data_IF_136582547114
#
_entry.id   IF_136582547114
#
_cell.length_a   1.000
_cell.length_b   1.000
_cell.length_c   1.000
_cell.angle_alpha   90.00
_cell.angle_beta   90.00
_cell.angle_gamma   90.00
#
_symmetry.space_group_name_H-M   'P 1'
#
loop_
_entity.id
_entity.type
_entity.pdbx_description
1 polymer ?
#
# COMPACT_ATOMS: atom_id res chain seq x y z
N UNK A 1 33.83 28.80 -39.04
CA UNK A 1 32.84 29.42 -38.43
C UNK A 1 33.70 29.41 -36.94
N UNK A 2 33.46 30.55 -36.23
CA UNK A 2 33.93 30.71 -35.14
C UNK A 2 33.55 29.06 -34.24
N UNK A 3 34.14 28.58 -33.56
CA UNK A 3 33.36 27.66 -32.47
C UNK A 3 32.64 28.54 -31.15
N UNK A 4 33.16 29.73 -31.34
CA UNK A 4 32.89 30.54 -29.69
C UNK A 4 31.83 31.55 -30.27
N UNK A 5 30.54 31.27 -31.37
CA UNK A 5 29.50 31.85 -31.42
C UNK A 5 28.83 32.45 -30.64
N UNK A 6 28.80 32.62 -29.33
CA UNK A 6 27.20 32.30 -28.26
C UNK A 6 28.23 32.19 -26.81
N UNK A 7 27.24 32.21 -26.08
CA UNK A 7 27.31 32.29 -25.01
C UNK A 7 27.89 30.62 -24.59
N UNK A 8 28.71 30.73 -23.60
CA UNK A 8 28.67 29.05 -23.67
C UNK A 8 27.53 28.33 -22.59
N UNK A 9 27.25 27.16 -23.42
CA UNK A 9 26.41 26.10 -22.79
C UNK A 9 27.19 25.25 -21.85
N UNK A 10 26.94 25.06 -20.78
CA UNK A 10 28.14 24.14 -19.78
C UNK A 10 27.07 23.07 -19.28
N UNK A 11 27.76 21.57 -19.15
CA UNK A 11 26.59 20.47 -18.75
C UNK A 11 28.05 20.33 -17.34
N UNK A 12 27.59 20.30 -16.24
CA UNK A 12 28.61 20.02 -15.23
C UNK A 12 28.01 18.71 -15.01
N UNK A 13 28.76 17.18 -14.70
CA UNK A 13 28.64 15.79 -14.75
C UNK A 13 29.43 15.60 -13.70
N UNK A 14 29.15 15.18 -12.59
CA UNK A 14 30.17 14.62 -10.92
C UNK A 14 30.19 15.77 -10.20
N UNK A 15 31.24 16.49 -9.78
CA UNK A 15 31.97 17.78 -8.84
C UNK A 15 30.95 18.31 -8.70
N UNK A 16 30.28 19.00 -8.01
CA UNK A 16 29.34 20.03 -7.58
C UNK A 16 30.47 21.24 -7.49
N UNK A 17 31.52 21.41 -7.21
CA UNK A 17 32.35 22.31 -6.93
C UNK A 17 32.54 23.44 -8.33
N UNK A 18 32.66 22.46 -9.32
CA UNK A 18 32.49 23.12 -10.79
C UNK A 18 31.30 23.88 -11.58
N UNK A 19 30.11 23.21 -10.53
CA UNK A 19 29.14 23.68 -11.03
C UNK A 19 29.08 25.29 -10.19
N UNK A 20 29.33 25.31 -9.53
CA UNK A 20 29.11 26.39 -8.51
C UNK A 20 30.05 27.21 -8.57
N UNK A 21 31.07 26.90 -9.05
CA UNK A 21 32.18 28.04 -9.53
C UNK A 21 31.97 28.79 -10.41
N UNK A 22 31.12 28.15 -11.67
CA UNK A 22 30.34 28.55 -13.06
C UNK A 22 29.23 29.43 -12.31
N UNK A 23 28.45 29.12 -11.56
CA UNK A 23 27.61 29.77 -10.54
C UNK A 23 28.00 31.17 -10.07
N UNK A 24 29.18 31.40 -9.73
CA UNK A 24 29.44 32.42 -8.91
C UNK A 24 29.85 33.51 -10.36
N UNK A 25 29.98 33.00 -11.45
CA UNK A 25 30.77 33.80 -12.31
C UNK A 25 29.59 33.92 -13.86
N UNK A 26 28.29 33.89 -13.07
CA UNK A 26 26.92 34.21 -13.81
C UNK A 26 27.10 33.58 -15.38
N UNK A 27 27.70 32.11 -15.58
CA UNK A 27 27.71 31.24 -16.46
C UNK A 27 26.98 30.32 -16.46
N UNK A 28 25.51 30.04 -17.31
CA UNK A 28 24.78 29.12 -17.58
C UNK A 28 25.33 27.66 -17.52
N UNK A 29 25.21 26.78 -16.13
CA UNK A 29 25.50 25.49 -15.87
C UNK A 29 24.18 24.52 -15.83
N UNK A 30 24.23 23.79 -16.10
CA UNK A 30 23.43 22.68 -16.14
C UNK A 30 23.86 21.08 -15.08
N UNK A 31 24.16 20.95 -13.71
CA UNK A 31 24.72 20.11 -12.59
C UNK A 31 24.08 18.92 -12.85
N UNK A 32 24.71 17.83 -13.27
CA UNK A 32 24.09 16.57 -12.92
C UNK A 32 24.69 15.86 -12.21
N UNK A 33 24.06 15.11 -11.38
CA UNK A 33 24.08 14.77 -9.99
C UNK A 33 24.22 13.05 -10.62
N UNK A 34 25.33 12.85 -11.36
CA UNK A 34 25.57 11.85 -11.87
C UNK A 34 25.64 10.49 -11.13
N UNK A 35 25.22 9.51 -10.61
CA UNK A 35 25.27 8.43 -10.70
C UNK A 35 25.79 6.99 -11.14
N UNK A 36 26.31 6.22 -10.57
CA UNK A 36 27.16 4.95 -11.29
C UNK A 36 25.54 4.34 -11.75
N UNK A 37 24.75 3.49 -12.61
CA UNK A 37 24.04 2.61 -12.91
C UNK A 37 24.38 1.50 -11.90
N UNK A 38 22.85 0.68 -11.13
CA UNK A 38 23.58 -0.04 -10.49
C UNK A 38 24.03 0.38 -9.66
N UNK A 39 24.58 1.50 -8.40
CA UNK A 39 24.98 1.58 -7.34
C UNK A 39 26.65 1.35 -7.45
N UNK A 40 26.84 0.98 -9.13
CA UNK A 40 27.89 0.74 -9.31
C UNK A 40 28.23 -1.08 -9.25
N UNK A 41 27.19 -2.15 -8.66
CA UNK A 41 27.40 -2.73 -8.67
C UNK A 41 27.55 -4.31 -9.91
N UNK A 42 28.91 -4.53 -10.47
CA UNK A 42 28.65 -5.19 -11.76
C UNK A 42 27.89 -6.58 -12.26
N UNK A 43 27.39 -6.87 -11.45
CA UNK A 43 26.53 -8.26 -11.46
C UNK A 43 24.99 -7.52 -11.86
N UNK A 44 24.84 -6.36 -11.18
CA UNK A 44 23.39 -6.03 -11.64
C UNK A 44 23.71 -5.07 -12.56
N UNK A 45 24.48 -4.08 -12.91
CA UNK A 45 24.70 -3.80 -14.23
C UNK A 45 24.75 -4.64 -15.57
N UNK A 46 25.49 -6.19 -15.50
CA UNK A 46 25.37 -7.12 -16.39
C UNK A 46 24.13 -7.66 -16.48
N UNK A 47 23.52 -7.30 -15.35
CA UNK A 47 21.76 -8.28 -15.68
C UNK A 47 20.82 -7.04 -16.14
N UNK A 48 20.65 -5.61 -16.53
CA UNK A 48 20.75 -4.67 -16.60
C UNK A 48 20.57 -4.69 -17.99
N UNK A 49 21.96 -4.89 -18.57
CA UNK A 49 22.59 -5.30 -20.11
C UNK A 49 21.67 -5.92 -20.83
N UNK A 50 21.49 -7.34 -20.08
CA UNK A 50 20.67 -8.05 -20.26
C UNK A 50 19.92 -8.05 -20.91
N UNK A 51 18.42 -7.38 -19.71
CA UNK A 51 17.22 -6.53 -20.12
C UNK A 51 17.05 -6.00 -21.11
N UNK A 52 18.32 -5.23 -21.14
CA UNK A 52 18.18 -4.02 -21.99
C UNK A 52 18.31 -4.40 -23.65
N UNK A 53 18.93 -5.64 -23.85
CA UNK A 53 18.47 -6.55 -25.56
C UNK A 53 17.21 -6.69 -25.98
N UNK A 54 15.88 -6.50 -24.93
CA UNK A 54 15.36 -6.83 -24.71
C UNK A 54 13.95 -5.22 -24.64
N UNK A 55 14.79 -4.42 -24.45
CA UNK A 55 14.14 -2.97 -23.92
C UNK A 55 12.51 -2.87 -24.75
N UNK A 56 12.82 -3.31 -25.81
CA UNK A 56 11.34 -2.39 -26.52
C UNK A 56 10.27 -3.51 -26.55
N UNK A 57 10.35 -4.93 -26.52
CA UNK A 57 9.30 -6.00 -25.86
C UNK A 57 9.35 -5.52 -24.53
N UNK A 58 9.98 -5.55 -23.45
CA UNK A 58 9.62 -4.51 -22.21
C UNK A 58 9.17 -3.53 -22.26
N UNK A 59 9.05 -2.56 -22.69
CA UNK A 59 8.93 -1.09 -23.01
C UNK A 59 6.95 -1.67 -23.07
N UNK A 60 7.03 -2.22 -24.13
CA UNK A 60 5.61 -2.86 -25.09
C UNK A 60 4.89 -3.42 -23.87
N UNK A 61 5.41 -4.23 -22.80
CA UNK A 61 4.77 -5.15 -22.03
C UNK A 61 4.31 -4.06 -20.59
N UNK A 62 5.44 -3.14 -20.26
CA UNK A 62 5.14 -2.19 -19.42
C UNK A 62 3.57 -1.22 -19.92
N UNK A 63 3.64 -1.09 -20.93
CA UNK A 63 3.10 0.00 -21.39
C UNK A 63 1.38 -0.12 -21.29
N UNK A 64 1.18 -2.17 -21.43
CA UNK A 64 0.27 -2.62 -21.77
C UNK A 64 -0.09 -2.87 -19.85
N UNK A 65 0.59 -3.20 -19.38
CA UNK A 65 0.34 -3.36 -17.61
C UNK A 65 0.09 -2.12 -16.97
N UNK A 66 0.42 -0.86 -17.47
CA UNK A 66 0.37 0.51 -16.81
C UNK A 66 -1.38 1.06 -17.50
N UNK A 67 -1.22 0.68 -18.63
CA UNK A 67 -2.61 0.75 -18.98
C UNK A 67 -3.69 0.15 -18.73
N UNK A 68 -3.46 -0.99 -18.14
CA UNK A 68 -4.65 -1.95 -17.50
C UNK A 68 -4.59 -1.27 -15.88
N UNK A 69 -3.72 -0.93 -15.24
CA UNK A 69 -3.38 -0.22 -14.09
C UNK A 69 -4.09 1.24 -13.66
N UNK A 70 -4.04 2.03 -14.97
CA UNK A 70 -4.62 3.47 -14.55
C UNK A 70 -5.93 3.18 -15.45
N UNK A 71 -6.51 2.62 -16.11
CA UNK A 71 -8.10 2.33 -16.82
C UNK A 71 -8.89 1.71 -15.83
N UNK A 72 -7.90 1.31 -14.96
CA UNK A 72 -9.09 0.81 -13.78
C UNK A 72 -10.02 1.44 -13.13
N UNK A 73 -11.53 0.79 -13.15
CA UNK A 73 -12.26 1.53 -12.82
C UNK A 73 -13.41 0.73 -11.28
N UNK A 74 -12.46 1.22 -10.08
CA UNK A 74 -12.88 0.30 -8.83
C UNK A 74 -14.22 0.99 -8.33
N UNK A 75 -15.37 -0.45 -7.97
CA UNK A 75 -16.93 0.02 -7.24
C UNK A 75 -17.04 -0.53 -6.00
N UNK A 76 -16.98 0.28 -5.13
CA UNK A 76 -17.53 -0.62 -3.88
C UNK A 76 -18.72 -0.62 -3.69
N UNK A 77 -19.32 -1.98 -3.95
CA UNK A 77 -20.30 -2.57 -4.06
C UNK A 77 -21.40 -3.33 -3.32
N UNK A 78 -20.56 -4.04 -2.53
CA UNK A 78 -21.12 -4.88 -1.41
C UNK A 78 -19.95 -4.64 0.10
N UNK A 79 -20.30 -5.26 1.36
CA UNK A 79 -19.51 -5.68 2.42
C UNK A 79 -20.20 -6.93 2.78
N UNK A 80 -19.20 -7.67 3.19
CA UNK A 80 -20.42 -9.46 3.42
C UNK A 80 -18.94 -10.31 4.24
N UNK A 81 -19.88 -11.17 4.37
CA UNK A 81 -18.53 -12.22 5.13
C UNK A 81 -17.86 -12.22 4.27
N UNK A 82 -16.24 -12.75 4.70
CA UNK A 82 -15.33 -13.34 3.73
C UNK A 82 -15.36 -14.38 2.81
N UNK A 83 -16.43 -15.87 3.62
CA UNK A 83 -16.76 -16.78 3.38
C UNK A 83 -17.55 -16.89 2.17
N UNK A 84 -18.53 -15.64 1.73
CA UNK A 84 -19.50 -15.63 1.06
C UNK A 84 -18.53 -14.64 -0.48
N UNK A 85 -17.74 -13.87 -0.09
CA UNK A 85 -17.11 -12.63 -0.88
C UNK A 85 -15.61 -13.80 -1.98
N UNK A 86 -15.05 -14.53 -1.22
CA UNK A 86 -13.71 -15.27 -1.32
C UNK A 86 -14.11 -16.52 -1.06
N UNK A 87 -13.05 -17.60 -2.12
CA UNK A 87 -13.42 -18.74 -2.23
C UNK A 87 -12.16 -18.98 -0.84
N UNK A 88 -12.71 -19.04 0.46
CA UNK A 88 -11.68 -19.13 1.56
C UNK A 88 -12.20 -20.35 2.24
N UNK A 89 -11.10 -21.14 2.17
CA UNK A 89 -11.18 -22.88 3.22
C UNK A 89 -11.61 -22.41 4.72
N UNK A 90 -12.29 -23.49 5.00
CA UNK A 90 -12.45 -23.23 6.42
C UNK A 90 -11.20 -23.71 6.96
N UNK A 91 -11.30 -23.19 8.21
CA UNK A 91 -9.78 -22.51 9.41
C UNK A 91 -9.01 -22.40 8.70
N UNK A 92 -9.06 -21.07 7.45
CA UNK A 92 -8.04 -20.30 7.03
C UNK A 92 -8.00 -18.99 7.96
N UNK A 93 -6.90 -18.36 8.51
CA UNK A 93 -6.55 -17.15 8.30
C UNK A 93 -5.15 -16.44 7.30
N UNK A 94 -6.23 -15.46 6.85
CA UNK A 94 -4.83 -14.33 5.85
C UNK A 94 -4.16 -13.48 6.70
N UNK A 95 -3.03 -13.37 5.92
CA UNK A 95 -2.38 -12.20 7.15
C UNK A 95 -1.90 -11.38 5.67
N UNK A 96 -0.87 -9.93 6.34
CA UNK A 96 -0.56 -9.61 5.49
C UNK A 96 0.84 -9.89 5.49
N UNK A 97 1.71 -9.25 4.07
CA UNK A 97 3.03 -9.68 3.22
C UNK A 97 3.04 -10.79 2.79
N UNK A 98 4.69 -11.53 2.18
CA UNK A 98 4.67 -12.60 1.81
C UNK A 98 4.64 -13.48 2.46
N UNK A 99 4.36 -14.81 2.13
CA UNK A 99 4.35 -16.12 2.78
C UNK A 99 5.35 -16.27 3.55
N UNK A 100 5.26 -17.04 4.89
CA UNK A 100 5.96 -16.79 6.18
C UNK A 100 5.69 -17.62 7.49
N UNK A 101 6.65 -18.65 7.87
CA UNK A 101 6.33 -19.76 8.98
C UNK A 101 6.11 -19.11 10.36
N UNK A 102 5.54 -19.67 10.78
CA UNK A 102 4.68 -19.34 12.01
C UNK A 102 5.82 -19.10 13.48
N UNK A 103 7.21 -19.85 13.00
CA UNK A 103 8.40 -19.26 14.22
C UNK A 103 8.93 -17.70 13.73
N UNK A 104 8.49 -17.73 12.84
CA UNK A 104 9.20 -16.55 12.28
C UNK A 104 8.14 -15.36 11.91
N UNK A 105 6.71 -15.45 12.48
CA UNK A 105 6.43 -14.32 12.42
C UNK A 105 6.07 -13.52 13.69
N UNK A 106 5.95 -12.12 13.44
CA UNK A 106 6.59 -11.28 14.88
C UNK A 106 5.29 -11.08 15.84
N UNK A 107 5.78 -10.99 16.93
CA UNK A 107 4.58 -10.50 17.96
C UNK A 107 3.39 -9.90 17.47
N UNK A 108 3.14 -9.24 17.30
CA UNK A 108 1.92 -8.31 16.79
C UNK A 108 0.92 -9.13 15.67
N UNK A 109 1.66 -9.56 14.47
CA UNK A 109 1.26 -10.39 13.76
C UNK A 109 0.68 -11.82 14.72
N UNK A 110 1.66 -12.06 14.97
CA UNK A 110 1.00 -13.63 16.18
C UNK A 110 -0.40 -13.36 17.09
N UNK A 111 -0.29 -12.43 17.71
CA UNK A 111 -1.44 -11.69 18.29
C UNK A 111 -2.51 -11.58 17.57
N UNK A 112 -2.62 -10.71 16.61
CA UNK A 112 -3.66 -10.55 15.56
C UNK A 112 -4.21 -12.03 15.07
N UNK A 113 -3.10 -13.18 14.57
CA UNK A 113 -3.69 -14.68 14.28
C UNK A 113 -4.23 -15.33 15.67
N UNK A 114 -3.59 -15.14 16.50
CA UNK A 114 -4.26 -16.04 17.60
C UNK A 114 -6.04 -14.89 18.23
N UNK A 115 -6.01 -14.21 18.04
CA UNK A 115 -7.23 -13.56 18.47
C UNK A 115 -8.30 -13.15 17.68
N UNK A 116 -7.97 -13.82 15.99
CA UNK A 116 -8.67 -13.97 14.86
C UNK A 116 -9.07 -15.57 15.21
N UNK A 117 -8.49 -16.66 15.44
CA UNK A 117 -8.62 -17.80 15.56
C UNK A 117 -9.41 -17.72 17.15
N UNK A 118 -9.60 -17.37 17.76
CA UNK A 118 -10.64 -16.91 18.98
C UNK A 118 -11.52 -16.45 18.74
N UNK A 119 -11.69 -15.23 17.59
CA UNK A 119 -13.06 -14.79 17.20
C UNK A 119 -13.54 -15.53 16.12
N UNK A 120 -13.37 -16.98 15.76
CA UNK A 120 -14.22 -17.35 14.76
C UNK A 120 -14.38 -18.81 15.97
N UNK A 121 -13.84 -18.52 17.11
CA UNK A 121 -14.50 -19.67 18.58
C UNK A 121 -14.15 -21.20 17.96
N UNK A 122 -12.54 -21.16 17.08
CA UNK A 122 -12.08 -21.97 16.90
C UNK A 122 -11.46 -22.89 18.47
N UNK A 123 -10.56 -21.29 19.06
CA UNK A 123 -9.98 -21.85 20.21
C UNK A 123 -10.54 -20.92 21.35
N UNK A 124 -10.59 -21.35 22.66
CA UNK A 124 -11.28 -20.57 23.82
C UNK A 124 -10.07 -19.62 24.19
N UNK A 125 -8.87 -19.89 24.68
CA UNK A 125 -7.70 -18.96 24.33
C UNK A 125 -6.75 -19.23 23.44
N UNK A 126 -5.53 -18.26 23.64
CA UNK A 126 -4.59 -18.02 23.35
C UNK A 126 -3.54 -19.43 22.96
N UNK A 127 -3.33 -19.99 24.32
CA UNK A 127 -2.60 -21.41 23.84
C UNK A 127 -2.75 -22.61 23.27
N UNK A 128 -4.45 -22.33 23.36
CA UNK A 128 -5.23 -23.79 22.32
C UNK A 128 -5.05 -23.20 21.10
N UNK A 129 -5.38 -21.66 20.92
CA UNK A 129 -5.32 -21.30 19.34
C UNK A 129 -3.47 -21.62 18.76
N UNK A 130 -2.41 -21.20 19.64
CA UNK A 130 -1.57 -21.99 19.49
C UNK A 130 -1.22 -23.30 18.73
N UNK A 131 -1.78 -23.60 19.97
CA UNK A 131 -1.56 -25.60 19.39
C UNK A 131 -2.30 -25.82 18.06
N UNK A 132 -3.38 -24.89 18.03
CA UNK A 132 -3.80 -25.50 16.41
C UNK A 132 -3.31 -25.05 15.34
N UNK A 133 -2.45 -23.84 15.39
CA UNK A 133 -1.26 -23.04 14.12
C UNK A 133 -0.20 -23.95 14.09
N UNK A 134 0.24 -24.62 15.14
CA UNK A 134 1.59 -25.45 15.49
C UNK A 134 1.08 -27.23 14.74
N UNK A 135 0.38 -27.51 15.07
CA UNK A 135 -0.43 -28.71 14.27
C UNK A 135 -1.02 -28.96 13.07
N UNK A 136 -0.85 -27.41 12.40
CA UNK A 136 -1.16 -27.39 11.00
C UNK A 136 -2.93 -27.40 10.88
N UNK A 137 -3.91 -27.56 11.96
CA UNK A 137 -4.97 -27.20 12.09
C UNK A 137 -5.78 -26.07 11.46
N UNK A 138 -4.79 -25.25 11.49
CA UNK A 138 -5.37 -23.42 10.76
C UNK A 138 -4.46 -23.42 9.79
N UNK A 139 -4.78 -23.10 8.52
CA UNK A 139 -3.91 -22.64 7.58
C UNK A 139 -3.75 -21.16 7.49
N UNK A 140 -2.92 -20.63 7.69
CA UNK A 140 -2.13 -18.99 6.95
C UNK A 140 -1.31 -18.99 6.18
N UNK A 141 -2.14 -17.87 5.12
CA UNK A 141 -1.84 -17.40 4.01
C UNK A 141 -1.66 -16.23 3.51
N UNK A 142 -1.36 -15.64 2.64
CA UNK A 142 -0.87 -14.21 2.41
C UNK A 142 -2.59 -13.68 1.59
N UNK A 143 -2.88 -12.75 2.56
CA UNK A 143 -4.06 -11.94 1.93
C UNK A 143 -3.99 -11.67 -0.03
N UNK A 144 -2.70 -11.34 -0.19
CA UNK A 144 -2.70 -11.51 -1.97
C UNK A 144 -2.83 -12.32 -2.52
N UNK A 145 -2.70 -13.51 -1.97
CA UNK A 145 -3.17 -14.75 -2.95
C UNK A 145 -4.83 -15.13 -3.12
N UNK A 146 -5.55 -13.86 -2.03
CA UNK A 146 -7.23 -14.42 -2.46
C UNK A 146 -8.05 -13.33 -2.72
N UNK A 147 -6.97 -12.15 -3.90
CA UNK A 147 -7.09 -10.81 -4.23
C UNK A 147 -8.22 -10.05 -3.17
N UNK A 148 -7.46 -10.19 -1.60
CA UNK A 148 -7.19 -9.19 -0.20
C UNK A 148 -6.39 -8.62 -0.43
N UNK A 149 -6.31 -7.67 0.85
CA UNK A 149 -5.07 -6.77 1.14
C UNK A 149 -5.57 -6.39 2.41
N UNK A 150 -4.49 -6.29 3.46
CA UNK A 150 -4.91 -6.02 5.06
C UNK A 150 -3.92 -4.91 5.69
N UNK A 151 -4.22 -4.27 5.93
CA UNK A 151 -3.44 -3.05 6.93
C UNK A 151 -2.78 -4.17 8.04
N UNK A 152 -1.66 -3.96 8.78
CA UNK A 152 -0.87 -3.85 9.65
C UNK A 152 -0.78 -5.71 9.62
N UNK A 153 -1.15 -6.18 11.04
CA UNK A 153 -1.04 -7.94 10.69
C UNK A 153 -2.01 -8.46 9.39
N UNK A 154 -3.15 -7.61 9.12
CA UNK A 154 -3.83 -7.77 7.43
C UNK A 154 -4.54 -9.14 8.18
N UNK A 155 -4.72 -9.54 9.21
CA UNK A 155 -5.58 -10.79 9.82
C UNK A 155 -6.90 -10.64 8.92
N UNK A 156 -7.58 -11.55 8.19
CA UNK A 156 -8.65 -12.04 7.77
C UNK A 156 -9.19 -13.52 7.78
N UNK A 157 -10.31 -13.48 8.06
CA UNK A 157 -11.30 -15.20 8.62
C UNK A 157 -12.20 -14.93 7.84
N UNK A 158 -12.99 -16.71 7.39
CA UNK A 158 -13.96 -16.79 7.33
C UNK A 158 -15.19 -15.84 7.73
N UNK A 159 -15.30 -15.29 8.83
CA UNK A 159 -16.42 -14.88 9.39
C UNK A 159 -16.22 -13.23 9.36
N UNK A 160 -15.08 -12.47 9.21
CA UNK A 160 -15.24 -11.23 8.93
C UNK A 160 -15.97 -10.69 7.66
N UNK A 161 -16.47 -9.68 8.05
CA UNK A 161 -16.77 -8.96 6.99
C UNK A 161 -15.68 -7.87 6.12
N UNK A 162 -15.89 -8.63 4.66
CA UNK A 162 -15.20 -7.55 3.35
C UNK A 162 -15.87 -6.67 2.84
N UNK A 163 -15.34 -5.73 2.53
CA UNK A 163 -15.47 -4.83 1.60
C UNK A 163 -15.05 -5.74 0.20
N UNK A 164 -16.49 -5.52 -0.86
CA UNK A 164 -16.34 -5.87 -1.98
C UNK A 164 -15.75 -4.81 -2.91
N UNK A 165 -15.09 -4.89 -3.74
CA UNK A 165 -14.59 -3.61 -4.69
C UNK A 165 -14.45 -4.57 -6.22
N UNK A 166 -15.10 -4.22 -6.68
CA UNK A 166 -15.26 -4.77 -8.21
C UNK A 166 -14.68 -3.68 -9.35
N UNK A 167 -13.59 -4.10 -10.09
CA UNK A 167 -13.04 -3.34 -11.32
C UNK A 167 -13.78 -3.42 -12.57
N UNK A 168 -15.03 -2.56 -12.58
CA UNK A 168 -15.85 -2.57 -13.35
C UNK A 168 -15.02 -2.73 -15.29
N UNK A 169 -13.99 -2.22 -15.39
CA UNK A 169 -13.28 -2.35 -16.32
C UNK A 169 -12.51 -3.35 -16.90
N UNK A 170 -12.09 -4.70 -16.03
CA UNK A 170 -11.46 -5.98 -16.08
C UNK A 170 -12.17 -7.00 -15.42
N UNK A 171 -13.34 -6.55 -14.50
CA UNK A 171 -14.23 -8.16 -14.07
C UNK A 171 -13.46 -8.59 -12.85
N UNK A 172 -12.49 -8.00 -12.31
CA UNK A 172 -11.48 -8.34 -11.30
C UNK A 172 -12.15 -7.42 -9.60
N UNK A 173 -11.86 -8.11 -8.54
CA UNK A 173 -11.92 -8.01 -7.92
C UNK A 173 -11.01 -7.69 -6.46
N UNK A 174 -11.39 -6.79 -5.19
CA UNK A 174 -10.42 -6.49 -4.18
C UNK A 174 -10.89 -6.60 -2.95
N UNK A 175 -10.47 -6.55 -1.91
CA UNK A 175 -11.17 -7.54 -0.73
C UNK A 175 -10.45 -6.55 -0.18
N UNK A 176 -10.74 -6.21 1.41
CA UNK A 176 -10.23 -5.93 2.89
C UNK A 176 -11.42 -5.92 3.76
N UNK A 177 -11.08 -6.63 4.94
CA UNK A 177 -11.73 -5.91 6.52
C UNK A 177 -11.94 -4.91 6.56
N UNK A 178 -13.25 -4.57 7.19
CA UNK A 178 -13.86 -3.41 8.04
C UNK A 178 -12.56 -2.60 8.88
N UNK A 179 -11.93 -1.44 8.99
CA UNK A 179 -10.50 -0.69 9.47
C UNK A 179 -11.60 -0.78 10.83
N UNK A 180 -11.26 -1.29 11.74
CA UNK A 180 -11.57 -1.64 12.89
C UNK A 180 -10.86 -0.34 14.04
N UNK A 181 -10.79 1.17 13.51
CA UNK A 181 -10.22 2.40 14.06
C UNK A 181 -8.95 2.23 14.68
N UNK A 182 -8.95 3.44 15.73
CA UNK A 182 -7.14 3.17 16.72
C UNK A 182 -7.11 2.85 17.71
N UNK A 183 -5.92 2.72 17.97
CA UNK A 183 -5.64 1.94 19.87
C UNK A 183 -5.70 0.58 19.65
N UNK A 184 -6.46 0.16 20.92
CA UNK A 184 -6.32 -1.59 20.94
C UNK A 184 -7.30 -2.26 19.84
N UNK A 185 -6.85 -2.75 19.11
CA UNK A 185 -7.09 -3.41 18.09
C UNK A 185 -6.46 -4.54 17.41
N UNK A 186 -7.63 -5.72 16.87
CA UNK A 186 -7.09 -6.65 16.26
C UNK A 186 -5.80 -6.60 15.30
N UNK A 187 -5.54 -5.92 14.45
CA UNK A 187 -4.46 -5.26 13.50
C UNK A 187 -3.28 -4.93 14.07
N UNK A 188 -3.53 -4.87 15.18
CA UNK A 188 -2.15 -4.69 16.23
C UNK A 188 -1.71 -5.36 17.04
N UNK A 189 -2.16 -7.07 17.15
CA UNK A 189 -2.47 -7.95 17.74
C UNK A 189 -2.83 -8.00 19.05
N UNK A 190 -3.70 -6.74 19.14
CA UNK A 190 -5.07 -7.26 20.62
C UNK A 190 -5.82 -8.14 20.70
N UNK A 191 -6.28 -8.60 21.41
CA UNK A 191 -6.86 -10.33 21.34
C UNK A 191 -8.18 -9.99 22.56
N UNK A 192 -8.30 -9.11 23.49
CA UNK A 192 -8.96 -9.42 24.58
C UNK A 192 -10.44 -9.25 24.26
N UNK A 193 -11.24 -9.26 25.08
CA UNK A 193 -12.65 -10.14 25.27
C UNK A 193 -13.24 -8.71 24.33
N UNK A 194 -12.59 -7.11 24.72
CA UNK A 194 -12.93 -5.64 24.15
C UNK A 194 -13.13 -5.96 22.58
N UNK A 195 -11.76 -6.43 22.03
CA UNK A 195 -11.49 -6.53 20.70
C UNK A 195 -12.46 -7.49 20.05
N UNK A 196 -12.71 -8.62 20.77
CA UNK A 196 -13.92 -9.45 20.31
C UNK A 196 -15.05 -9.02 20.33
N UNK A 197 -15.78 -8.31 21.09
CA UNK A 197 -16.92 -7.69 21.18
C UNK A 197 -17.18 -6.61 19.99
N UNK A 198 -16.28 -5.85 19.82
CA UNK A 198 -16.00 -4.96 18.81
C UNK A 198 -15.97 -5.83 17.31
N UNK A 199 -15.40 -7.14 17.08
CA UNK A 199 -15.01 -7.47 16.09
C UNK A 199 -16.68 -8.17 15.57
N UNK A 200 -17.43 -8.82 16.65
CA UNK A 200 -18.41 -9.30 16.76
C UNK A 200 -19.58 -8.11 16.05
N UNK A 201 -19.84 -6.94 16.53
CA UNK A 201 -20.70 -5.71 16.15
C UNK A 201 -20.35 -5.59 15.24
N UNK A 202 -18.93 -5.35 14.09
CA UNK A 202 -18.69 -5.13 12.94
C UNK A 202 -19.10 -6.15 11.97
N UNK A 203 -19.20 -7.28 12.94
CA UNK A 203 -19.59 -8.89 11.82
C UNK A 203 -21.19 -8.51 11.65
N UNK A 204 -21.69 -8.43 12.52
CA UNK A 204 -23.47 -8.72 13.20
C UNK A 204 -24.30 -7.29 12.76
N UNK A 205 -24.06 -6.22 13.34
CA UNK A 205 -23.87 -4.93 12.52
C UNK A 205 -24.18 -4.13 11.65
N UNK A 206 -22.42 -3.43 11.66
CA UNK A 206 -21.83 -2.32 10.68
C UNK A 206 -21.69 -2.83 9.37
N UNK A 207 -20.96 -4.60 9.08
CA UNK A 207 -20.74 -5.17 7.81
C UNK A 207 -21.58 -4.98 7.61
N UNK A 208 -23.42 -5.64 7.61
CA UNK A 208 -24.51 -5.76 6.86
C UNK A 208 -25.10 -4.69 6.82
N UNK A 209 -25.52 -4.06 7.94
CA UNK A 209 -25.80 -2.51 7.33
C UNK A 209 -25.02 -1.44 6.03
N UNK A 210 -23.73 -1.44 6.12
CA UNK A 210 -23.11 -1.44 5.21
C UNK A 210 -23.10 -1.72 4.01
N UNK A 211 -23.48 -3.02 3.73
CA UNK A 211 -23.30 -4.06 2.87
C UNK A 211 -24.66 -3.55 2.09
N UNK A 212 -25.93 -3.85 2.91
CA UNK A 212 -27.24 -3.49 2.45
C UNK A 212 -27.19 -2.07 2.14
N UNK A 213 -26.45 -0.86 2.53
CA UNK A 213 -26.79 0.79 1.81
C UNK A 213 -25.44 0.65 0.57
N UNK A 214 -24.90 -0.28 0.77
CA UNK A 214 -24.18 -0.23 -0.67
C UNK A 214 -24.85 -0.84 -2.01
N UNK A 215 -25.26 -1.75 -1.73
CA UNK A 215 -26.73 -2.47 -2.38
C UNK A 215 -27.57 -1.47 -2.80
N UNK A 216 -27.98 -0.86 -1.95
CA UNK A 216 -29.20 -0.20 -2.87
C UNK A 216 -28.56 1.44 -3.34
N UNK A 217 -27.35 1.64 -2.96
CA UNK A 217 -26.62 2.76 -4.37
C UNK A 217 -26.54 1.92 -6.30
N UNK A 218 -26.16 0.63 -5.80
CA UNK A 218 -25.82 0.38 -6.70
C UNK A 218 -24.54 0.13 -7.04
N UNK A 219 -23.21 0.79 -5.64
CA UNK A 219 -21.63 0.77 -5.37
C UNK A 219 -21.80 2.03 -5.54
N UNK A 220 -20.53 2.75 -5.32
CA UNK A 220 -19.60 4.16 -5.04
C UNK A 220 -18.58 3.58 -5.62
N UNK A 221 -18.44 4.88 -6.87
CA UNK A 221 -17.46 5.21 -8.13
C UNK A 221 -15.82 5.47 -6.79
N UNK A 222 -15.05 4.84 -6.37
CA UNK A 222 -13.89 4.77 -5.74
C UNK A 222 -12.72 5.77 -6.45
N UNK A 223 -12.82 5.47 -7.71
CA UNK A 223 -11.57 6.26 -8.33
C UNK A 223 -12.03 7.88 -8.55
N UNK A 224 -13.04 8.12 -9.06
CA UNK A 224 -13.54 9.42 -8.89
C UNK A 224 -13.98 10.34 -7.24
N UNK A 225 -13.64 9.22 -6.41
CA UNK A 225 -13.79 9.47 -4.94
C UNK A 225 -12.44 9.55 -4.25
N UNK A 226 -11.33 9.34 -4.76
CA UNK A 226 -10.06 9.17 -4.18
C UNK A 226 -9.44 10.07 -5.24
N UNK A 227 -9.71 10.57 -6.09
CA UNK A 227 -9.57 11.52 -6.96
C UNK A 227 -9.58 12.87 -6.42
N UNK A 228 -10.48 13.23 -5.94
CA UNK A 228 -11.29 14.42 -5.31
C UNK A 228 -10.53 14.12 -3.73
N UNK A 229 -10.64 12.39 -3.18
CA UNK A 229 -9.52 13.33 -1.77
C UNK A 229 -8.59 13.46 -1.80
N UNK A 230 -7.99 12.65 -2.85
CA UNK A 230 -6.45 13.73 -3.39
C UNK A 230 -6.26 15.10 -3.62
N UNK A 231 -7.06 15.60 -4.18
CA UNK A 231 -7.16 16.99 -4.58
C UNK A 231 -7.75 18.34 -3.01
N UNK A 232 -8.02 16.83 -2.01
CA UNK A 232 -8.10 17.73 -1.09
C UNK A 232 -6.72 17.44 0.42
N UNK A 233 -5.61 17.25 0.22
CA UNK A 233 -5.22 16.92 0.73
C UNK A 233 -4.81 15.56 1.67
N UNK A 234 -5.79 14.27 1.31
CA UNK A 234 -5.91 13.19 1.65
C UNK A 234 -4.80 12.08 0.29
N UNK A 235 -3.99 11.15 0.90
CA UNK A 235 -3.31 10.70 0.41
C UNK A 235 -3.66 9.10 0.32
N UNK A 236 -4.67 8.84 1.31
CA UNK A 236 -5.39 7.80 1.49
C UNK A 236 -4.54 6.88 1.88
N UNK A 237 -3.67 7.10 2.56
CA UNK A 237 -2.75 6.11 3.01
C UNK A 237 -2.52 6.21 5.13
N UNK A 238 -1.74 7.30 5.04
CA UNK A 238 -1.91 8.30 6.55
C UNK A 238 -3.06 9.00 7.04
N UNK A 239 -3.29 9.44 5.84
CA UNK A 239 -4.14 10.13 6.10
C UNK A 239 -5.49 9.89 5.04
N UNK A 240 -7.03 9.85 5.71
CA UNK A 240 -8.16 9.40 5.05
C UNK A 240 -9.11 10.35 5.46
N UNK A 241 -8.66 11.07 6.19
CA UNK A 241 -10.22 11.98 6.64
C UNK A 241 -10.77 12.68 5.84
N UNK A 242 -10.26 13.11 4.50
CA UNK A 242 -11.28 13.53 3.69
C UNK A 242 -12.29 12.14 2.59
N UNK A 243 -11.42 11.22 2.39
CA UNK A 243 -11.69 10.25 1.94
C UNK A 243 -12.85 9.88 2.78
N UNK A 244 -12.77 9.81 4.25
CA UNK A 244 -13.87 8.91 4.81
C UNK A 244 -15.04 9.78 4.77
N UNK A 245 -15.13 11.57 4.68
CA UNK A 245 -15.98 11.66 4.57
C UNK A 245 -16.60 11.79 3.66
N UNK A 246 -16.06 11.80 2.25
CA UNK A 246 -16.56 11.59 1.07
C UNK A 246 -17.14 10.25 1.15
N UNK A 247 -16.42 9.32 1.22
CA UNK A 247 -17.33 8.08 1.50
C UNK A 247 -18.51 7.87 2.32
N UNK A 248 -18.67 8.39 3.78
CA UNK A 248 -19.85 8.60 4.46
C UNK A 248 -20.70 9.54 3.91
N UNK A 249 -20.85 10.75 2.83
CA UNK A 249 -21.53 11.47 2.71
C UNK A 249 -21.99 10.46 1.11
N UNK A 250 -21.66 9.75 0.41
CA UNK A 250 -21.77 9.03 -0.21
C UNK A 250 -22.57 7.77 -0.09
N UNK A 251 -22.84 6.87 1.17
CA UNK A 251 -23.02 5.94 1.51
C UNK A 251 -24.50 6.63 1.96
N UNK A 252 -24.62 7.69 2.77
CA UNK A 252 -25.73 7.68 3.60
C UNK A 252 -27.56 8.10 2.57
N UNK A 253 -27.25 7.98 1.17
CA UNK A 253 -28.54 7.50 1.14
C UNK A 253 -28.81 6.76 1.17
N UNK A 254 -27.97 5.31 0.74
CA UNK A 254 -28.25 4.36 0.33
C UNK A 254 -28.66 3.94 1.92
N UNK A 255 -28.12 4.10 3.14
CA UNK A 255 -28.35 3.87 4.40
C UNK A 255 -29.64 4.02 4.29
N UNK A 256 -30.19 5.25 3.97
CA UNK A 256 -31.66 6.03 4.26
C UNK A 256 -32.64 5.15 3.69
N UNK A 257 -32.15 4.55 2.13
CA UNK A 257 -33.23 3.55 1.68
C UNK A 257 -33.63 3.10 1.69
N UNK A 258 -32.54 1.92 2.69
CA UNK A 258 -32.75 0.45 3.50
C UNK A 258 -33.41 0.50 4.44
N UNK A 259 -33.32 1.64 5.50
CA UNK A 259 -33.72 1.89 7.04
C UNK A 259 -33.19 1.13 7.35
N UNK A 260 -32.82 0.94 8.98
CA UNK A 260 -32.67 0.31 9.82
C UNK A 260 -33.20 0.74 11.40
N UNK A 261 -32.50 -0.29 12.22
CA UNK A 261 -33.32 0.62 13.73
C UNK A 261 -32.19 1.61 14.04
N UNK A 262 -33.16 2.98 14.44
CA UNK A 262 -32.25 4.03 14.62
C UNK A 262 -31.10 3.73 15.40
N UNK A 263 -30.66 3.11 16.50
CA UNK A 263 -29.55 2.43 17.12
C UNK A 263 -28.40 1.93 16.57
N UNK A 264 -28.97 1.29 15.21
CA UNK A 264 -27.68 0.30 14.73
C UNK A 264 -26.95 1.34 13.56
N UNK A 265 -28.22 2.69 13.15
CA UNK A 265 -27.38 3.76 12.14
C UNK A 265 -26.46 4.34 13.19
N UNK A 266 -27.40 5.15 14.46
CA UNK A 266 -26.46 6.28 15.09
C UNK A 266 -25.28 5.34 15.00
N UNK A 267 -25.18 4.06 15.58
CA UNK A 267 -23.99 3.76 16.34
C UNK A 267 -22.81 3.35 15.31
N UNK A 268 -23.48 3.39 13.69
CA UNK A 268 -22.83 3.27 12.36
C UNK A 268 -22.32 4.50 12.22
N UNK A 269 -23.01 5.74 12.08
CA UNK A 269 -22.85 7.16 12.13
C UNK A 269 -21.36 7.46 13.08
N UNK A 270 -21.61 7.06 14.27
CA UNK A 270 -20.80 7.70 15.18
C UNK A 270 -19.41 6.99 15.35
N UNK A 271 -18.88 5.34 14.88
CA UNK A 271 -18.42 4.75 14.37
C UNK A 271 -17.13 5.47 12.78
N UNK A 272 -17.87 5.82 11.99
CA UNK A 272 -17.37 6.42 10.63
C UNK A 272 -16.89 7.88 10.96
N UNK A 273 -17.52 8.80 11.97
CA UNK A 273 -17.28 10.02 12.74
C UNK A 273 -15.83 9.74 13.46
N UNK A 274 -15.84 8.65 13.96
CA UNK A 274 -14.84 8.83 14.87
C UNK A 274 -13.34 7.87 14.50
N UNK A 275 -13.56 7.77 13.26
CA UNK A 275 -12.61 6.61 12.56
C UNK A 275 -12.19 7.29 11.13
N UNK A 276 -11.05 8.26 12.07
CA UNK A 276 -10.47 8.94 10.69
C UNK A 276 -9.50 8.38 9.56
N UNK A 277 -9.47 6.75 9.83
CA UNK A 277 -8.88 5.76 8.81
C UNK A 277 -9.63 4.85 8.10
N UNK A 278 -10.82 5.33 8.26
CA UNK A 278 -11.77 3.86 7.89
C UNK A 278 -11.36 3.61 6.29
N UNK A 279 -11.45 4.63 5.32
CA UNK A 279 -10.73 4.48 4.27
C UNK A 279 -10.12 3.78 3.78
N UNK A 280 -9.23 3.95 4.69
CA UNK A 280 -7.83 3.24 3.85
C UNK A 280 -8.29 1.84 3.58
N UNK A 281 -8.88 0.90 4.19
CA UNK A 281 -9.02 -0.42 4.04
C UNK A 281 -9.74 -0.77 2.25
N UNK A 282 -10.78 0.60 2.45
CA UNK A 282 -11.06 0.80 0.72
C UNK A 282 -10.09 1.00 0.18
N UNK A 283 -9.34 1.83 -0.16
CA UNK A 283 -8.58 2.23 -0.79
C UNK A 283 -7.39 0.98 -1.01
N UNK A 284 -7.12 -0.23 -0.21
CA UNK A 284 -6.71 -1.00 -0.34
C UNK A 284 -7.30 -1.89 -1.14
N UNK A 285 -8.67 -2.17 -1.00
CA UNK A 285 -9.29 -3.14 -1.34
C UNK A 285 -9.77 -2.50 -3.12
N UNK A 286 -9.86 -1.35 -3.31
CA UNK A 286 -9.93 -0.71 -4.62
C UNK A 286 -8.35 -1.07 -5.46
N UNK A 287 -7.53 -0.52 -4.33
CA UNK A 287 -6.08 -0.92 -4.92
C UNK A 287 -5.75 -2.17 -5.72
N UNK A 288 -6.25 -3.26 -4.26
CA UNK A 288 -6.24 -4.60 -5.24
C UNK A 288 -7.13 -5.17 -6.51
N UNK A 289 -7.98 -4.38 -6.81
CA UNK A 289 -8.84 -4.64 -7.72
C UNK A 289 -8.10 -4.33 -8.64
N UNK A 290 -7.63 -3.33 -9.09
CA UNK A 290 -6.58 -2.43 -9.99
C UNK A 290 -5.44 -2.81 -10.63
N UNK A 291 -4.50 -3.28 -9.14
CA UNK A 291 -3.33 -4.45 -9.33
C UNK A 291 -3.69 -5.97 -9.78
N UNK A 292 -5.12 -6.54 -9.86
CA UNK A 292 -5.31 -7.77 -10.51
C UNK A 292 -5.24 -8.08 -11.95
N UNK A 293 -5.23 -7.33 -12.92
CA UNK A 293 -5.25 -7.66 -14.13
C UNK A 293 -4.08 -6.83 -14.84
N UNK A 294 -3.28 -6.50 -13.73
CA UNK A 294 -1.80 -6.02 -14.12
C UNK A 294 -0.93 -7.51 -14.31
N UNK A 295 -1.36 -7.97 -13.33
CA UNK A 295 -0.56 -9.72 -12.88
C UNK A 295 -0.66 -10.35 -14.31
N UNK A 296 0.67 -11.11 -14.46
CA UNK A 296 0.77 -12.20 -15.76
C UNK A 296 1.13 -11.47 -17.17
N UNK A 297 1.16 -10.42 -17.24
CA UNK A 297 2.05 -9.75 -18.42
C UNK A 297 3.20 -9.86 -18.52
N UNK A 298 2.90 -11.16 -19.42
CA UNK A 298 4.70 -11.67 -19.92
C UNK A 298 5.95 -9.96 -20.50
N UNK A 299 6.69 -10.38 -19.72
CA UNK A 299 7.70 -9.44 -20.23
C UNK A 299 8.02 -8.21 -19.22
N UNK A 300 6.46 -8.09 -18.59
CA UNK A 300 6.41 -6.75 -18.07
C UNK A 300 7.10 -6.55 -16.22
N UNK A 301 7.65 -5.98 -16.40
CA UNK A 301 8.55 -5.79 -15.27
C UNK A 301 8.14 -4.37 -14.19
N UNK A 302 6.63 -4.30 -14.59
CA UNK A 302 6.24 -3.66 -13.11
C UNK A 302 5.96 -4.10 -11.99
N UNK A 303 5.80 -3.61 -10.98
CA UNK A 303 5.66 -3.95 -9.66
C UNK A 303 4.53 -4.14 -9.23
N UNK A 304 3.42 -5.21 -9.24
CA UNK A 304 2.12 -5.02 -8.74
C UNK A 304 1.34 -5.62 -7.49
N UNK A 305 2.47 -5.54 -6.44
CA UNK A 305 2.41 -5.78 -5.07
C UNK A 305 3.69 -5.63 -4.18
N UNK A 306 3.27 -4.64 -3.20
CA UNK A 306 4.50 -4.65 -2.25
C UNK A 306 3.73 -5.04 -0.90
N UNK A 307 4.35 -5.97 -0.36
CA UNK A 307 3.69 -6.10 1.01
C UNK A 307 5.27 -6.45 2.37
N UNK A 308 4.69 -6.55 3.70
CA UNK A 308 5.38 -6.44 4.60
C UNK A 308 4.71 -7.40 5.51
N UNK A 309 5.45 -8.15 6.45
CA UNK A 309 4.83 -9.23 7.53
C UNK A 309 5.27 -8.86 8.99
N UNK A 310 6.22 -7.91 8.87
CA UNK A 310 6.83 -7.83 10.10
C UNK A 310 8.16 -8.65 10.17
N UNK A 311 8.61 -8.99 9.13
CA UNK A 311 9.71 -9.81 9.05
C UNK A 311 10.08 -9.55 7.86
N UNK A 312 9.62 -10.21 6.69
CA UNK A 312 10.10 -9.73 5.32
C UNK A 312 9.44 -8.56 4.07
N UNK A 313 10.08 -8.44 3.87
CA UNK A 313 9.14 -7.47 2.73
C UNK A 313 9.07 -8.44 1.75
N UNK A 314 7.93 -8.30 0.74
CA UNK A 314 7.72 -9.22 -0.73
C UNK A 314 7.24 -8.13 -1.46
N UNK A 315 8.12 -8.39 -2.87
CA UNK A 315 7.36 -7.98 -4.11
C UNK A 315 6.86 -8.78 -4.93
N UNK A 316 6.22 -9.00 -5.96
CA UNK A 316 5.01 -9.36 -7.18
C UNK A 316 5.39 -8.57 -7.98
N UNK A 317 5.84 -8.89 -9.17
CA UNK A 317 6.34 -8.50 -10.69
C UNK A 317 5.42 -8.67 -11.45
N UNK A 318 4.53 -8.05 -12.61
CA UNK A 318 4.18 -8.88 -13.66
C UNK A 318 4.23 -10.30 -14.37
N UNK A 319 5.11 -9.84 -14.69
CA UNK A 319 6.00 -10.60 -15.94
C UNK A 319 6.47 -12.20 -14.96
N UNK A 320 6.68 -11.78 -13.77
CA UNK A 320 6.88 -13.24 -13.39
C UNK A 320 5.55 -13.81 -12.28
N UNK A 321 4.48 -13.81 -12.72
CA UNK A 321 2.96 -14.13 -12.29
C UNK A 321 3.14 -14.19 -10.93
N UNK A 322 2.18 -15.41 -10.05
CA UNK A 322 2.56 -15.16 -8.64
C UNK A 322 3.08 -15.12 -7.62
N UNK A 323 5.17 -15.06 -8.28
CA UNK A 323 5.98 -15.30 -7.95
C UNK A 323 6.33 -14.19 -6.70
N UNK A 324 6.69 -14.80 -4.98
CA UNK A 324 7.08 -13.45 -4.23
C UNK A 324 8.70 -13.59 -4.73
N UNK A 325 9.08 -12.07 -4.29
CA UNK A 325 10.76 -11.66 -4.19
C UNK A 325 10.76 -11.09 -3.00
N UNK A 326 11.54 -11.75 -1.92
CA UNK A 326 11.32 -11.28 -0.64
C UNK A 326 12.49 -10.99 0.09
N UNK A 327 13.35 -9.57 1.06
CA UNK A 327 14.22 -9.86 1.45
C UNK A 327 13.95 -9.37 2.81
N UNK A 328 14.67 -9.40 3.91
CA UNK A 328 14.47 -8.57 5.47
C UNK A 328 13.84 -7.38 5.37
N UNK A 329 12.74 -7.08 5.94
CA UNK A 329 11.91 -5.89 5.92
C UNK A 329 13.11 -4.64 6.16
N UNK A 330 12.84 -3.51 6.21
CA UNK A 330 13.57 -2.18 6.91
C UNK A 330 12.70 -1.52 7.77
N UNK A 331 13.35 -1.28 9.27
CA UNK A 331 12.58 -0.26 10.06
C UNK A 331 12.15 0.59 9.62
N UNK A 332 10.94 1.11 9.76
CA UNK A 332 10.47 2.46 9.68
C UNK A 332 11.61 3.67 10.26
N UNK A 333 11.51 4.61 9.37
CA UNK A 333 12.35 6.17 10.24
C UNK A 333 10.74 6.65 10.20
N UNK A 334 10.61 7.74 11.30
CA UNK A 334 9.64 8.76 11.77
C UNK A 334 9.99 9.31 12.42
N UNK A 335 8.74 9.93 13.13
CA UNK A 335 8.18 9.98 14.56
C UNK A 335 7.33 9.49 15.51
N UNK A 336 7.90 9.46 17.08
CA UNK A 336 7.30 8.54 17.96
C UNK A 336 6.26 9.37 18.65
N UNK A 337 5.50 8.73 19.40
CA UNK A 337 4.51 9.01 20.04
C UNK A 337 4.85 9.12 21.46
N UNK A 338 4.52 9.93 21.99
CA UNK A 338 5.46 10.47 23.87
C UNK A 338 5.52 9.31 24.10
N UNK A 339 6.16 8.89 25.23
CA UNK A 339 6.80 7.56 25.52
C UNK A 339 7.22 6.30 24.87
N UNK A 340 7.50 6.56 23.33
CA UNK A 340 8.01 5.43 22.59
C UNK A 340 9.26 6.09 21.94
N UNK A 341 10.31 5.07 21.75
CA UNK A 341 10.94 5.65 20.70
C UNK A 341 11.57 4.40 19.90
N UNK A 342 12.35 4.21 19.24
CA UNK A 342 12.54 3.46 17.95
C UNK A 342 12.71 1.97 18.88
N UNK A 343 13.35 1.63 19.98
CA UNK A 343 13.33 0.19 20.62
C UNK A 343 12.45 -0.66 20.80
N UNK A 344 10.85 0.23 20.70
CA UNK A 344 9.51 -0.18 20.62
C UNK A 344 9.05 -0.64 19.86
N UNK A 345 9.66 -0.53 18.65
CA UNK A 345 9.02 -0.40 17.30
C UNK A 345 9.48 -1.83 16.70
N UNK A 346 8.01 -2.25 15.66
CA UNK A 346 8.18 -3.27 15.34
C UNK A 346 8.84 -2.89 13.67
N UNK A 347 9.53 -3.93 13.28
CA UNK A 347 9.84 -4.30 11.92
C UNK A 347 8.09 -3.24 10.95
N UNK A 348 8.49 -3.11 9.70
CA UNK A 348 6.99 -2.64 8.95
C UNK A 348 6.35 -3.90 8.31
N UNK A 349 5.03 -3.82 8.54
CA UNK A 349 4.14 -4.48 8.49
C UNK A 349 2.86 -4.38 7.83
N UNK A 350 2.04 -5.01 6.79
CA UNK A 350 0.68 -4.45 6.28
C UNK A 350 1.16 -4.82 4.89
N UNK A 351 0.04 -4.30 3.97
CA UNK A 351 -0.44 -4.52 2.41
C UNK A 351 -0.91 -3.20 2.12
N UNK A 352 -0.79 -2.23 2.92
CA UNK A 352 -1.35 -0.75 2.77
C UNK A 352 -0.48 -0.75 1.85
N UNK A 353 0.82 -0.92 1.08
CA UNK A 353 1.53 -0.19 0.28
C UNK A 353 0.86 -0.65 -1.48
N UNK A 354 -0.21 -1.25 -1.16
CA UNK A 354 -0.96 -1.26 -2.63
C UNK A 354 -1.50 0.33 -3.14
N UNK A 355 -1.66 0.94 -2.08
CA UNK A 355 -1.67 2.23 -2.26
C UNK A 355 -0.79 3.21 -2.88
N UNK A 356 0.67 2.77 -2.84
CA UNK A 356 1.74 3.20 -3.37
C UNK A 356 1.91 2.85 -4.99
N UNK A 357 1.34 1.25 -5.11
CA UNK A 357 1.51 0.45 -6.07
C UNK A 357 0.09 1.22 -7.28
N UNK A 358 -0.81 2.14 -6.81
CA UNK A 358 -1.57 2.29 -7.63
C UNK A 358 -1.23 3.94 -7.91
N UNK A 359 0.04 4.39 -7.54
CA UNK A 359 0.66 6.14 -7.49
C UNK A 359 -0.45 7.27 -6.49
N UNK A 360 -0.42 6.66 -5.51
CA UNK A 360 -1.42 7.54 -4.14
C UNK A 360 0.27 6.97 -3.36
N UNK A 361 -0.50 7.77 -2.30
CA UNK A 361 0.38 7.89 -0.83
C UNK A 361 1.70 8.34 -0.83
N UNK A 362 2.98 7.41 -0.71
CA UNK A 362 4.49 8.52 -1.05
C UNK A 362 4.64 8.73 -1.97
N UNK A 363 4.01 7.99 -3.11
CA UNK A 363 4.20 8.44 -4.70
C UNK A 363 3.45 10.00 -4.64
N UNK A 364 2.43 10.46 -3.98
CA UNK A 364 1.62 11.26 -4.59
C UNK A 364 2.10 12.27 -3.62
N UNK A 365 3.01 12.52 -2.43
CA UNK A 365 3.01 13.18 -1.19
C UNK A 365 2.79 14.69 -1.34
N UNK A 366 3.33 15.45 -2.60
CA UNK A 366 3.33 16.78 -2.44
C UNK A 366 1.84 17.22 -2.82
N UNK A 367 0.58 16.27 -3.00
CA UNK A 367 -0.71 16.54 -2.86
C UNK A 367 -1.52 16.99 -0.95
N UNK A 368 -0.28 15.79 -0.50
CA UNK A 368 -0.56 16.20 1.46
C UNK A 368 0.78 16.52 1.76
N UNK A 369 1.10 17.48 2.02
CA UNK A 369 2.36 18.27 2.61
C UNK A 369 2.46 18.00 3.85
N UNK A 370 0.85 18.25 4.78
CA UNK A 370 0.57 17.64 6.03
C UNK A 370 0.59 16.88 6.20
N UNK A 371 0.77 15.20 5.62
CA UNK A 371 1.36 14.19 6.31
C UNK A 371 2.60 14.16 6.09
N UNK A 372 3.37 14.87 5.23
CA UNK A 372 5.10 14.72 5.16
C UNK A 372 5.52 15.27 6.36
N UNK A 373 5.01 16.31 7.03
CA UNK A 373 5.30 16.95 8.30
C UNK A 373 4.89 16.19 9.81
N UNK A 374 3.68 15.30 9.44
CA UNK A 374 3.13 14.61 10.32
C UNK A 374 4.08 12.56 10.33
N UNK A 375 4.85 12.63 9.81
CA UNK A 375 5.66 11.69 9.28
C UNK A 375 7.21 12.00 9.64
N UNK A 376 7.70 13.28 10.06
CA UNK A 376 8.56 13.87 10.53
C UNK A 376 9.66 13.60 9.13
N UNK A 377 8.70 13.42 8.15
CA UNK A 377 9.65 13.81 6.84
C UNK A 377 10.10 15.01 5.70
N UNK A 378 9.63 16.22 6.78
CA UNK A 378 9.66 17.71 6.58
C UNK A 378 8.20 18.52 6.25
N UNK A 379 8.63 19.12 5.23
CA UNK A 379 7.43 20.18 4.85
C UNK A 379 7.09 20.00 3.64
N UNK A 380 6.54 21.28 2.54
CA UNK A 380 6.04 20.80 1.26
C UNK A 380 7.04 20.68 0.24
N UNK A 381 8.35 21.23 0.35
CA UNK A 381 9.42 21.29 -0.25
C UNK A 381 10.10 19.63 -0.52
N UNK A 382 10.05 19.30 0.89
CA UNK A 382 10.47 17.91 0.73
C UNK A 382 9.36 16.87 0.51
N UNK A 383 7.98 17.31 0.68
CA UNK A 383 7.34 17.04 0.09
C UNK A 383 7.22 16.81 -1.60
N UNK A 384 7.66 17.63 -2.17
CA UNK A 384 7.83 17.43 -3.36
C UNK A 384 8.71 16.58 -3.40
N UNK A 385 9.71 16.56 -3.29
CA UNK A 385 11.06 16.28 -3.55
C UNK A 385 11.32 14.31 -3.03
N UNK A 386 10.06 14.32 -2.52
CA UNK A 386 9.76 12.63 -2.36
C UNK A 386 8.98 12.36 -3.60
N UNK A 387 8.52 13.06 -3.84
CA UNK A 387 7.06 12.66 -5.35
C UNK A 387 7.70 12.52 -6.68
N UNK A 388 8.80 13.50 -7.04
CA UNK A 388 9.81 13.75 -7.49
C UNK A 388 11.10 12.73 -7.70
N UNK A 389 11.30 12.43 -6.13
CA UNK A 389 12.32 11.05 -6.45
C UNK A 389 11.75 9.93 -7.09
N UNK A 390 9.84 9.70 -6.48
CA UNK A 390 9.14 8.24 -7.07
C UNK A 390 8.99 8.42 -8.41
N UNK A 391 9.08 9.54 -8.91
CA UNK A 391 8.72 9.69 -10.73
C UNK A 391 9.98 8.96 -10.96
N UNK A 392 11.45 9.05 -10.62
CA UNK A 392 12.82 8.27 -11.20
C UNK A 392 12.86 6.96 -11.79
N UNK A 393 11.48 6.24 -10.67
CA UNK A 393 11.34 4.62 -10.56
C UNK A 393 10.11 3.92 -11.34
N UNK A 394 9.12 5.36 -11.60
CA UNK A 394 7.77 5.03 -12.54
C UNK A 394 8.12 5.17 -13.88
N UNK A 395 6.99 4.40 -15.02
CA UNK A 395 6.89 4.59 -16.34
C UNK A 395 6.04 5.13 -16.75
N UNK A 396 4.82 5.75 -15.51
CA UNK A 396 4.30 6.75 -16.41
C UNK A 396 3.67 7.71 -15.08
N UNK A 397 2.74 8.57 -15.58
CA UNK A 397 2.01 9.30 -14.63
C UNK A 397 0.34 9.27 -14.54
N UNK A 398 -0.43 8.77 -13.64
CA UNK A 398 -1.89 8.66 -13.49
C UNK A 398 -2.46 9.93 -14.18
N UNK A 399 -3.74 8.93 -15.17
CA UNK A 399 -4.43 10.22 -15.40
C UNK A 399 -5.41 11.15 -14.74
N UNK A 400 -5.93 9.94 -13.81
CA UNK A 400 -7.12 10.46 -13.21
C UNK A 400 -6.62 11.13 -11.89
N UNK A 401 -5.71 10.68 -10.70
CA UNK A 401 -5.10 11.49 -9.76
C UNK A 401 -4.22 12.33 -10.14
N UNK A 402 -4.56 13.54 -9.92
CA UNK A 402 -4.27 14.63 -10.83
C UNK A 402 -3.69 15.13 -9.53
N UNK A 403 -3.07 16.08 -9.48
CA UNK A 403 -2.00 16.98 -8.28
C UNK A 403 -2.15 18.65 -8.83
N UNK A 404 -3.00 19.20 -8.42
CA UNK A 404 -2.94 20.51 -8.22
C UNK A 404 -1.59 21.15 -8.26
N UNK A 405 -0.56 20.86 -7.29
CA UNK A 405 0.67 21.58 -6.64
C UNK A 405 1.56 21.08 -8.29
N UNK A 406 1.35 20.31 -9.09
CA UNK A 406 2.03 19.44 -10.29
C UNK A 406 1.17 20.41 -11.68
N UNK A 407 1.10 21.38 -11.25
CA UNK A 407 0.20 21.85 -12.94
C UNK A 407 -1.41 20.84 -13.26
N UNK A 408 -2.09 20.39 -12.49
CA UNK A 408 -2.75 19.02 -12.95
C UNK A 408 -1.63 18.41 -13.91
N UNK A 409 -1.10 17.93 -13.14
CA UNK A 409 0.18 16.50 -13.95
C UNK A 409 -0.76 14.76 -12.68
N UNK A 410 -0.10 14.06 -13.08
CA UNK A 410 -0.88 12.83 -12.66
C UNK A 410 0.62 12.50 -11.47
N UNK A 411 -0.47 11.98 -10.42
CA UNK A 411 1.14 11.21 -9.82
C UNK A 411 1.29 9.98 -10.30
N UNK A 412 3.11 9.65 -9.84
CA UNK A 412 3.93 8.94 -10.67
C UNK A 412 3.21 7.51 -10.49
N UNK A 413 2.96 6.53 -11.59
CA UNK A 413 2.81 5.31 -11.24
C UNK A 413 3.60 4.38 -12.25
N UNK A 414 3.05 2.99 -11.38
CA UNK A 414 4.00 1.90 -12.59
C UNK A 414 5.34 1.66 -12.06
N UNK A 415 5.76 1.50 -10.99
CA UNK A 415 7.05 1.23 -10.49
C UNK A 415 7.53 0.20 -10.87
N UNK A 416 8.50 0.59 -11.59
CA UNK A 416 9.40 -0.83 -12.62
C UNK A 416 10.56 -0.87 -11.63
N UNK A 417 10.84 -2.48 -11.64
CA UNK A 417 11.79 -2.65 -10.92
C UNK A 417 13.25 -3.08 -11.66
N UNK A 418 13.23 -2.67 -13.21
CA UNK A 418 14.50 -1.71 -13.72
C UNK A 418 14.60 -0.86 -13.21
N UNK A 419 13.98 0.29 -13.48
CA UNK A 419 14.66 1.58 -12.88
C UNK A 419 15.15 1.90 -11.34
N UNK A 420 14.17 0.97 -10.49
CA UNK A 420 14.72 0.68 -9.23
C UNK A 420 16.31 0.05 -8.84
N UNK A 421 16.57 -0.90 -9.99
CA UNK A 421 17.94 -1.54 -9.93
C UNK A 421 18.82 -0.29 -10.28
N UNK A 422 18.22 0.28 -11.76
CA UNK A 422 19.38 1.13 -11.93
C UNK A 422 19.77 2.03 -11.37
N UNK A 423 18.22 2.86 -10.57
CA UNK A 423 18.90 4.21 -10.15
C UNK A 423 19.27 4.02 -8.27
N UNK A 424 19.06 2.76 -8.22
CA UNK A 424 19.52 2.53 -6.79
C UNK A 424 18.36 3.32 -6.03
N UNK A 425 17.44 3.85 -6.10
CA UNK A 425 16.16 4.56 -5.83
C UNK A 425 15.24 3.70 -5.26
N UNK A 426 14.50 3.49 -4.23
CA UNK A 426 13.40 2.30 -3.75
C UNK A 426 12.10 2.82 -3.30
N UNK A 427 11.05 2.10 -3.84
CA UNK A 427 9.65 2.82 -3.42
C UNK A 427 9.72 3.63 -1.95
N UNK A 428 9.14 4.58 -1.25
CA UNK A 428 9.00 5.03 -0.12
C UNK A 428 7.61 4.77 0.26
N UNK A 429 6.81 3.98 0.88
CA UNK A 429 5.98 3.45 1.59
C UNK A 429 5.71 4.61 3.04
N UNK A 430 4.49 5.26 2.88
CA UNK A 430 4.05 5.77 3.96
C UNK A 430 3.57 4.62 5.13
N UNK A 431 3.87 4.73 6.24
CA UNK A 431 3.55 4.02 7.42
C UNK A 431 3.75 4.28 8.27
N UNK A 432 2.08 3.38 9.49
CA UNK A 432 2.35 3.70 10.63
C UNK A 432 2.96 2.71 11.65
N UNK A 433 3.96 3.52 12.37
CA UNK A 433 4.82 2.19 13.63
C UNK A 433 4.02 1.70 14.42
N UNK A 434 3.91 0.55 14.42
CA UNK A 434 3.42 -0.45 15.19
C UNK A 434 4.65 -0.95 16.52
N UNK A 435 3.98 -0.81 17.69
CA UNK A 435 5.07 -1.82 18.80
C UNK A 435 5.38 -2.67 18.68
N UNK A 436 6.17 -3.26 18.42
CA UNK A 436 6.94 -4.65 19.01
C UNK A 436 6.07 -5.48 19.55
N UNK A 437 5.32 -5.01 20.81
CA UNK A 437 4.64 -5.79 21.33
C UNK A 437 2.92 -5.87 21.04
N UNK A 438 2.41 -6.94 21.20
CA UNK A 438 1.12 -7.12 20.66
C UNK A 438 0.11 -6.29 21.27
N UNK A 439 -1.07 -5.89 20.97
CA UNK A 439 -1.74 -5.36 21.46
C UNK A 439 -1.49 -3.62 21.77
N UNK A 440 -0.65 -3.31 22.02
CA UNK A 440 0.13 -1.58 22.15
C UNK A 440 -0.42 -0.91 21.02
N UNK A 441 -0.70 -1.17 20.14
CA UNK A 441 -1.34 -0.54 19.16
C UNK A 441 -0.27 0.61 18.09
N UNK A 442 -0.57 1.29 17.89
CA UNK A 442 0.73 2.56 16.95
C UNK A 442 1.18 3.22 17.92
N UNK A 443 2.25 3.07 17.97
CA UNK A 443 3.17 4.03 18.38
C UNK A 443 3.78 5.24 17.98
N UNK A 444 4.25 5.35 16.39
CA UNK A 444 4.57 6.89 15.82
C UNK A 444 3.88 6.50 14.14
N UNK A 445 4.34 7.32 13.62
CA UNK A 445 3.79 7.54 12.09
C UNK A 445 5.43 7.72 10.85
N UNK A 446 5.49 7.38 10.14
CA UNK A 446 7.29 7.57 9.31
C UNK A 446 6.96 6.93 7.88
N UNK A 447 7.85 6.89 7.23
CA UNK A 447 8.01 5.85 6.10
C UNK A 447 9.26 5.13 6.32
N UNK A 448 8.72 3.97 5.25
CA UNK A 448 9.91 2.79 4.73
C UNK A 448 9.93 2.45 3.45
N UNK A 449 11.50 2.58 2.99
CA UNK A 449 11.96 2.29 1.78
C UNK A 449 12.18 0.61 1.89
N UNK A 450 11.58 0.32 0.72
CA UNK A 450 11.38 -0.99 0.32
C UNK A 450 12.79 -1.82 -0.49
N UNK A 451 13.26 -2.32 0.52
CA UNK A 451 14.51 -3.20 0.17
C UNK A 451 15.25 -3.56 -1.48
N UNK A 452 16.24 -3.03 -1.78
CA UNK A 452 16.67 -3.41 -2.84
C UNK A 452 16.84 -4.35 -3.63
N UNK A 453 17.13 -5.53 -2.78
CA UNK A 453 17.00 -7.42 -2.90
C UNK A 453 15.52 -7.67 -3.54
N UNK A 454 14.76 -7.01 -3.25
CA UNK A 454 13.57 -7.81 -3.57
C UNK A 454 13.56 -7.45 -5.03
N UNK A 455 13.68 -6.42 -5.83
CA UNK A 455 14.14 -6.00 -6.67
C UNK A 455 15.63 -6.81 -7.85
N UNK A 456 16.13 -6.67 -7.11
CA UNK A 456 17.67 -7.61 -7.92
C UNK A 456 17.14 -9.26 -8.20
N UNK A 457 16.10 -9.82 -7.24
CA UNK A 457 15.81 -10.87 -7.49
C UNK A 457 14.78 -11.09 -8.05
N UNK A 458 13.59 -10.68 -8.60
CA UNK A 458 13.23 -10.21 -9.40
C UNK A 458 13.20 -10.04 -10.75
N UNK A 459 14.76 -9.32 -11.04
CA UNK A 459 15.44 -9.13 -12.35
C UNK A 459 15.46 -10.02 -12.53
N UNK A 460 16.55 -11.18 -11.87
CA UNK A 460 17.56 -12.02 -11.95
C UNK A 460 16.20 -13.29 -12.54
N UNK A 461 14.94 -13.50 -11.84
CA UNK A 461 14.05 -14.48 -12.47
C UNK A 461 13.59 -13.99 -14.13
N UNK A 462 13.45 -12.31 -14.34
CA UNK A 462 13.21 -12.19 -15.60
C UNK A 462 13.86 -12.20 -16.72
N UNK A 463 15.50 -12.02 -16.53
CA UNK A 463 16.08 -12.40 -17.03
C UNK A 463 16.90 -13.58 -17.63
N UNK A 464 16.86 -14.36 -17.25
CA UNK A 464 16.23 -16.40 -17.14
C UNK A 464 15.59 -16.38 -18.25
#
# INVERSE_FOLDING_TARGET
>A
MPLLGGPPRVVNIGVDLFATTLAARDVPAVHVDWRPPAGGDPRLAAMLARLDRRREAIDRANATALERLTNGAPFLVDCRPAREALDLPDRTVLHSGPPIAWERISEPVRGAILGAIRYEGWAANDDAARELVERGDVRLDPCHHHAAAGPMAGVLTPSMPVFVVENRAYGTRGHATINEGLGKVLRYGANDDSVLARLNWIATEAGPLLGAGLRALGGIDLRALMAQALRMGDEMHQRNLAATALFTRALMPGIAQVGGRHHAVARLAEFLAGNDQFFLNIAMAAGKSMVEPVGGVAGSTLVTVMARNGTDFGIRVSGTGPRWFTAPVNMPQGLYFPGFTAADANPDMGDSAIVETIGLSALAMVAAPAVARFLGAGGTAEAAAMTLEMREICVGEHPHFRIPSLDERGGPVGVDARLVAETSITPIINTGIASRRAGVGQIGAGVVRAPLGCFTAALEALAD
#
